data_IF_495853475434
#
_entry.id   IF_495853475434
#
_cell.length_a   1.000
_cell.length_b   1.000
_cell.length_c   1.000
_cell.angle_alpha   90.00
_cell.angle_beta   90.00
_cell.angle_gamma   90.00
#
_symmetry.space_group_name_H-M   'P 1'
#
loop_
_entity.id
_entity.type
_entity.pdbx_description
1 polymer ?
#
# COMPACT_ATOMS: atom_id res chain seq x y z
N UNK A 1 -6.20 -16.14 -1.53
CA UNK A 1 -5.71 -15.20 0.24
C UNK A 1 -6.23 -15.97 0.99
N UNK A 2 -5.60 -17.32 1.03
CA UNK A 2 -5.97 -17.79 2.52
C UNK A 2 -4.71 -17.93 3.60
N UNK A 3 -4.88 -17.54 4.74
CA UNK A 3 -3.68 -17.59 5.76
C UNK A 3 -3.08 -15.99 5.58
N UNK A 4 -3.57 -14.97 4.72
CA UNK A 4 -2.43 -13.70 4.48
C UNK A 4 -2.94 -12.41 5.13
N UNK A 5 -2.58 -11.95 5.74
CA UNK A 5 -2.93 -10.51 5.84
C UNK A 5 -3.07 -9.03 4.83
N UNK A 6 -3.93 -8.56 4.54
CA UNK A 6 -4.23 -8.02 3.25
C UNK A 6 -4.12 -6.13 4.15
N UNK A 7 -3.14 -5.75 3.30
CA UNK A 7 -3.19 -4.54 4.18
C UNK A 7 -3.44 -2.81 2.67
N UNK A 8 -4.54 -2.79 2.55
CA UNK A 8 -5.26 -1.99 1.24
C UNK A 8 -4.01 -0.86 1.32
N UNK A 9 -4.33 0.19 0.13
CA UNK A 9 -3.70 1.88 0.39
C UNK A 9 -4.72 2.76 1.18
N UNK A 10 -3.81 3.68 2.19
CA UNK A 10 -4.69 4.42 2.69
C UNK A 10 -5.59 5.16 1.72
N UNK A 11 -7.03 5.75 2.49
CA UNK A 11 -7.75 7.08 1.84
C UNK A 11 -7.03 8.11 1.37
N UNK A 12 -5.92 8.35 1.69
CA UNK A 12 -5.01 9.44 1.04
C UNK A 12 -4.54 9.22 -0.24
N UNK A 13 -4.66 7.67 -0.42
CA UNK A 13 -3.92 7.53 -1.83
C UNK A 13 -4.93 7.11 -3.02
N UNK A 14 -5.63 6.09 -2.65
CA UNK A 14 -7.06 5.44 -3.32
C UNK A 14 -8.00 4.37 -2.68
N UNK A 15 -7.73 4.23 -1.95
CA UNK A 15 -8.69 3.59 -0.36
C UNK A 15 -8.78 2.28 -1.23
N UNK A 16 -8.18 1.42 -2.03
CA UNK A 16 -7.80 0.38 -2.38
C UNK A 16 -7.35 -1.24 -1.85
N UNK A 17 -7.38 -2.22 -2.52
CA UNK A 17 -6.04 -3.62 -1.49
C UNK A 17 -4.58 -2.91 -1.87
N UNK A 18 -4.52 -2.14 -2.62
CA UNK A 18 -3.63 -1.78 -2.93
C UNK A 18 -3.46 -0.79 -4.46
N UNK A 19 -2.60 -0.04 -4.58
CA UNK A 19 -1.85 0.56 -5.97
C UNK A 19 -1.79 -0.18 -7.52
N UNK A 20 -2.34 0.19 -8.51
CA UNK A 20 -2.26 -0.39 -9.70
C UNK A 20 -2.31 0.63 -10.79
N UNK A 21 -0.89 0.55 -11.62
CA UNK A 21 -1.06 1.59 -12.87
C UNK A 21 -1.48 0.52 -14.17
N UNK A 22 -1.63 1.33 -14.85
CA UNK A 22 -1.33 0.60 -16.12
C UNK A 22 -0.14 1.09 -17.06
N UNK A 23 0.69 0.53 -17.87
CA UNK A 23 2.22 0.39 -17.70
C UNK A 23 3.00 1.33 -16.82
N UNK A 24 4.06 1.78 -17.11
CA UNK A 24 4.71 2.42 -16.38
C UNK A 24 4.47 3.17 -14.67
N UNK A 25 5.02 3.05 -13.81
CA UNK A 25 4.00 4.09 -12.75
C UNK A 25 4.16 5.84 -13.39
N UNK A 26 3.20 6.34 -12.90
CA UNK A 26 3.65 7.92 -13.12
C UNK A 26 3.78 8.61 -11.99
N UNK A 27 4.23 10.07 -12.11
CA UNK A 27 4.50 10.66 -10.58
C UNK A 27 3.18 10.13 -9.61
N UNK A 28 1.78 10.39 -9.87
CA UNK A 28 0.73 10.32 -8.81
C UNK A 28 0.60 8.26 -8.14
N UNK A 29 0.97 7.92 -9.41
CA UNK A 29 1.06 6.47 -9.13
C UNK A 29 2.15 5.68 -7.98
N UNK A 30 3.24 6.78 -8.53
CA UNK A 30 4.36 6.60 -7.63
C UNK A 30 4.35 7.12 -6.10
N UNK A 31 3.97 8.23 -6.09
CA UNK A 31 3.18 8.61 -4.23
C UNK A 31 2.61 8.04 -4.17
N UNK A 32 1.29 7.38 -4.44
CA UNK A 32 0.20 6.48 -3.92
C UNK A 32 0.44 5.41 -3.61
N UNK A 33 2.00 4.84 -4.34
CA UNK A 33 2.49 3.36 -3.97
C UNK A 33 3.76 3.35 -2.53
N UNK A 34 4.38 4.86 -2.32
CA UNK A 34 4.88 4.97 -1.40
C UNK A 34 4.04 5.23 -0.17
N UNK A 35 2.94 5.72 -0.12
CA UNK A 35 2.38 5.66 0.99
C UNK A 35 1.59 4.48 1.35
N UNK A 36 1.22 3.45 0.45
CA UNK A 36 1.23 2.16 0.87
C UNK A 36 2.14 1.70 1.21
N UNK A 37 3.45 1.66 0.85
CA UNK A 37 4.66 1.20 1.81
C UNK A 37 5.01 1.88 2.92
N UNK A 38 4.74 3.13 3.12
CA UNK A 38 4.52 3.37 4.56
C UNK A 38 3.97 2.80 5.36
N UNK A 39 2.27 2.33 5.06
CA UNK A 39 1.18 1.81 6.03
C UNK A 39 1.74 0.51 6.22
N UNK A 40 2.04 0.05 5.26
CA UNK A 40 2.52 -1.91 5.17
C UNK A 40 3.78 -1.71 6.32
N UNK A 41 5.04 -1.01 6.26
CA UNK A 41 6.22 -1.03 7.05
C UNK A 41 5.19 -0.46 8.54
N UNK A 42 4.73 0.38 8.95
CA UNK A 42 4.11 0.41 10.16
C UNK A 42 3.23 -0.38 10.69
N UNK A 43 2.27 -1.35 10.04
CA UNK A 43 2.27 -2.48 10.53
C UNK A 43 3.16 -3.80 10.67
N UNK A 44 4.05 -3.83 9.68
CA UNK A 44 4.83 -4.75 9.98
C UNK A 44 5.88 -4.48 11.69
N UNK A 45 5.81 -3.36 11.89
CA UNK A 45 6.95 -2.77 13.18
C UNK A 45 5.82 -3.18 14.45
N UNK A 46 4.30 -2.80 13.73
CA UNK A 46 3.52 -2.76 15.40
C UNK A 46 3.36 -4.43 15.42
N UNK A 47 3.69 -5.44 14.61
CA UNK A 47 3.71 -7.07 14.66
C UNK A 47 5.00 -7.53 14.87
N UNK A 48 5.79 -7.63 14.66
CA UNK A 48 7.40 -7.37 15.50
C UNK A 48 7.45 -6.92 17.17
N UNK A 49 6.63 -6.29 17.60
CA UNK A 49 6.99 -6.01 19.24
C UNK A 49 5.91 -7.03 19.52
#
# INVERSE_FOLDING_TARGET
IYGMMIVGDPMEATGHYGVSCVGAPDDRTSENGRKLGKRVAELCKKLAS
#
